data_IF_463289810635
#
_entry.id   IF_463289810635
#
_cell.length_a   1.000
_cell.length_b   1.000
_cell.length_c   1.000
_cell.angle_alpha   90.00
_cell.angle_beta   90.00
_cell.angle_gamma   90.00
#
_symmetry.space_group_name_H-M   'P 1'
#
loop_
_entity.id
_entity.type
_entity.pdbx_description
1 polymer ?
#
# COMPACT_ATOMS: atom_id res chain seq x y z
N UNK A 1 24.75 -0.70 12.39
CA UNK A 1 23.75 0.06 11.16
C UNK A 1 22.96 1.00 11.98
N UNK A 2 23.00 2.43 11.94
CA UNK A 2 22.26 2.84 12.84
C UNK A 2 20.79 2.76 12.60
N UNK A 3 19.54 3.21 13.42
CA UNK A 3 17.96 3.20 13.36
C UNK A 3 17.50 3.61 12.22
N UNK A 4 17.91 4.61 11.39
CA UNK A 4 17.85 5.06 9.70
C UNK A 4 17.46 3.74 9.18
N UNK A 5 19.25 3.27 8.90
CA UNK A 5 19.67 2.35 7.73
C UNK A 5 18.31 1.27 8.28
N UNK A 6 18.05 1.42 9.08
CA UNK A 6 17.10 -0.56 9.33
C UNK A 6 15.70 -0.23 8.91
N UNK A 7 14.88 1.12 9.05
CA UNK A 7 14.13 2.00 9.11
C UNK A 7 13.51 2.29 7.30
N UNK A 8 14.58 2.53 6.63
CA UNK A 8 14.74 2.20 5.21
C UNK A 8 14.75 0.83 4.75
N UNK A 9 15.64 0.32 5.45
CA UNK A 9 15.38 -0.91 4.43
C UNK A 9 13.98 -2.08 4.78
N UNK A 10 13.38 -1.94 5.80
CA UNK A 10 11.89 -2.45 6.24
C UNK A 10 10.84 -1.53 5.40
N UNK A 11 10.55 -0.29 5.09
CA UNK A 11 9.90 0.62 3.89
C UNK A 11 10.01 0.11 2.37
N UNK A 12 11.36 -0.13 2.46
CA UNK A 12 12.03 -0.58 1.13
C UNK A 12 11.23 -1.79 0.64
N UNK A 13 11.79 -3.07 1.80
CA UNK A 13 11.20 -4.52 1.48
C UNK A 13 9.52 -4.70 1.84
N UNK A 14 8.76 -3.60 2.52
CA UNK A 14 7.36 -3.67 3.01
C UNK A 14 6.78 -3.00 1.27
N UNK A 15 7.33 -1.65 1.07
CA UNK A 15 7.16 -1.39 -0.34
C UNK A 15 6.86 -2.20 -1.58
N UNK A 16 8.08 -2.76 -1.62
CA UNK A 16 8.63 -3.53 -3.19
C UNK A 16 7.90 -4.79 -2.85
N UNK A 17 7.32 -5.45 -1.67
CA UNK A 17 6.26 -6.40 -1.93
C UNK A 17 4.91 -5.95 -2.01
N UNK A 18 4.17 -4.63 -1.39
CA UNK A 18 3.12 -4.17 -1.84
C UNK A 18 3.34 -4.31 -3.22
N UNK A 19 4.20 -3.51 -3.52
CA UNK A 19 4.12 -2.92 -5.02
C UNK A 19 3.86 -4.45 -6.00
N UNK A 20 4.65 -5.25 -6.01
CA UNK A 20 5.06 -6.21 -6.61
C UNK A 20 3.22 -6.86 -6.68
N UNK A 21 2.71 -7.32 -5.66
CA UNK A 21 1.30 -7.70 -5.01
C UNK A 21 0.24 -7.05 -6.23
N UNK A 22 0.32 -5.56 -6.32
CA UNK A 22 -0.10 -4.76 -6.73
C UNK A 22 -0.49 -4.52 -8.32
N UNK A 23 1.02 -4.68 -8.72
CA UNK A 23 0.79 -4.15 -10.13
C UNK A 23 1.08 -5.54 -11.06
N UNK A 24 1.93 -6.47 -10.27
CA UNK A 24 1.68 -7.55 -10.87
C UNK A 24 0.02 -8.56 -11.19
N UNK A 25 -0.82 -8.23 -10.62
CA UNK A 25 -2.43 -8.79 -11.06
C UNK A 25 -3.21 -7.95 -12.19
N UNK A 26 -2.57 -6.76 -11.41
CA UNK A 26 -2.83 -5.40 -12.75
C UNK A 26 -2.60 -5.88 -14.33
N UNK A 27 -1.23 -5.82 -14.31
CA UNK A 27 -0.60 -6.51 -15.40
C UNK A 27 -1.31 -7.35 -16.50
N UNK A 28 -1.48 -8.38 -15.49
CA UNK A 28 -2.28 -9.87 -15.79
C UNK A 28 -3.33 -9.39 -16.11
N UNK A 29 -4.25 -8.66 -15.55
CA UNK A 29 -5.66 -8.31 -16.24
C UNK A 29 -5.94 -8.12 -17.50
N UNK A 30 -4.61 -6.89 -17.52
CA UNK A 30 -4.90 -6.05 -19.25
C UNK A 30 -4.22 -6.66 -20.08
N UNK A 31 -3.50 -8.15 -19.68
CA UNK A 31 -3.10 -8.62 -20.71
C UNK A 31 -1.46 -8.70 -21.39
N UNK A 32 -1.15 -7.77 -20.37
CA UNK A 32 0.16 -7.78 -20.54
C UNK A 32 1.43 -8.61 -20.10
N UNK A 33 1.10 -9.60 -19.38
CA UNK A 33 2.03 -10.63 -19.21
C UNK A 33 0.55 -11.97 -18.54
N UNK A 34 1.48 -13.34 -19.23
CA UNK A 34 0.05 -14.24 -19.02
C UNK A 34 0.52 -15.61 -17.59
N UNK A 35 1.61 -14.90 -16.91
CA UNK A 35 1.50 -15.86 -15.91
C UNK A 35 0.82 -14.99 -14.58
N UNK A 36 0.09 -15.53 -13.70
CA UNK A 36 -0.65 -15.28 -12.89
C UNK A 36 0.29 -15.91 -11.27
N UNK A 37 0.36 -14.98 -10.16
CA UNK A 37 0.64 -14.97 -8.97
C UNK A 37 -0.52 -16.26 -8.33
N UNK A 38 -0.40 -17.05 -7.36
CA UNK A 38 -1.59 -18.00 -6.80
C UNK A 38 -2.35 -16.88 -6.02
N UNK A 39 -3.40 -16.98 -6.11
CA UNK A 39 -4.42 -16.46 -5.65
C UNK A 39 -4.82 -16.28 -4.15
N UNK A 40 -4.00 -15.23 -3.40
CA UNK A 40 -3.72 -15.08 -1.84
C UNK A 40 -5.43 -14.98 -1.23
N UNK A 41 -5.90 -15.66 -0.17
CA UNK A 41 -7.00 -15.27 0.61
C UNK A 41 -6.95 -13.58 0.51
N UNK A 42 -8.08 -13.22 0.37
CA UNK A 42 -8.47 -11.56 0.61
C UNK A 42 -8.52 -10.99 1.81
N UNK A 43 -8.70 -12.15 2.59
CA UNK A 43 -8.73 -11.61 4.21
C UNK A 43 -6.92 -10.89 4.67
N UNK A 44 -6.20 -11.76 3.38
CA UNK A 44 -4.77 -11.93 3.66
C UNK A 44 -4.40 -10.31 3.41
N UNK A 45 -5.01 -10.25 2.33
CA UNK A 45 -4.86 -9.08 1.26
C UNK A 45 -5.52 -7.72 1.64
N UNK A 46 -6.47 -7.34 2.83
CA UNK A 46 -6.95 -6.86 3.51
C UNK A 46 -6.43 -6.45 5.13
N UNK A 47 -5.56 -6.98 5.14
CA UNK A 47 -4.71 -6.87 6.66
C UNK A 47 -3.81 -6.96 6.00
N UNK A 48 -2.64 -6.88 4.58
CA UNK A 48 -1.70 -6.89 4.10
C UNK A 48 -1.96 -4.71 3.88
N UNK A 49 -2.68 -4.84 3.44
CA UNK A 49 -2.97 -3.30 2.92
C UNK A 49 -3.75 -2.38 3.95
N UNK A 50 -4.33 -2.80 5.13
CA UNK A 50 -4.04 -1.93 6.23
C UNK A 50 -3.13 -1.79 7.11
N UNK A 51 -2.34 -2.72 7.18
CA UNK A 51 -1.19 -2.34 8.04
C UNK A 51 -0.11 -1.74 6.94
N UNK A 52 0.10 -2.17 5.48
CA UNK A 52 0.80 -0.92 4.57
C UNK A 52 0.29 0.28 4.68
N UNK A 53 -1.22 0.70 4.86
CA UNK A 53 -1.67 1.92 4.99
C UNK A 53 -1.30 2.53 6.41
N UNK A 54 -1.17 1.63 7.46
CA UNK A 54 -1.12 3.03 8.65
C UNK A 54 0.59 2.97 9.06
N UNK A 55 1.77 1.97 8.60
CA UNK A 55 2.90 2.01 8.13
C UNK A 55 3.05 3.24 7.00
N UNK A 56 2.19 3.57 5.92
CA UNK A 56 2.75 4.96 5.35
C UNK A 56 2.03 5.92 6.11
N UNK A 57 1.41 6.16 6.92
CA UNK A 57 0.98 7.24 7.57
C UNK A 57 2.26 7.43 8.67
N UNK A 58 2.88 6.52 9.46
CA UNK A 58 4.11 6.36 10.30
C UNK A 58 4.90 7.15 9.85
N UNK A 59 5.13 6.43 8.51
CA UNK A 59 6.14 6.72 7.63
C UNK A 59 6.37 8.60 7.06
N UNK A 60 5.07 9.03 6.86
CA UNK A 60 4.52 10.66 6.63
C UNK A 60 4.49 11.31 7.59
N UNK A 61 4.24 10.64 8.85
CA UNK A 61 4.78 11.75 9.92
C UNK A 61 6.22 12.09 10.20
N UNK A 62 6.87 11.00 9.72
CA UNK A 62 8.81 11.07 9.78
C UNK A 62 9.04 11.91 8.66
N UNK A 63 8.32 12.29 7.49
CA UNK A 63 8.70 12.95 6.29
C UNK A 63 8.25 13.75 6.31
N UNK A 64 7.04 14.60 7.45
CA UNK A 64 6.51 15.73 7.32
C UNK A 64 7.97 17.04 7.47
N UNK A 65 8.41 16.40 8.61
CA UNK A 65 9.74 18.18 9.07
C UNK A 65 10.68 18.09 7.94
N UNK A 66 10.81 17.12 6.43
CA UNK A 66 11.98 17.16 5.56
C UNK A 66 11.15 17.54 4.63
N UNK A 67 10.47 17.02 3.90
CA UNK A 67 9.47 17.38 2.79
C UNK A 67 7.69 17.23 3.19
N UNK A 68 7.38 18.39 3.18
CA UNK A 68 5.66 18.81 4.00
C UNK A 68 4.62 17.90 2.90
N UNK A 69 5.12 18.33 1.62
CA UNK A 69 4.20 18.01 0.38
C UNK A 69 3.75 16.23 0.30
N UNK A 70 4.98 15.99 0.46
CA UNK A 70 5.34 14.45 0.17
C UNK A 70 4.59 13.37 2.02
N UNK A 71 5.15 14.15 2.63
CA UNK A 71 4.46 13.51 4.00
C UNK A 71 3.05 13.73 4.20
N UNK A 72 2.33 14.31 3.54
CA UNK A 72 0.74 14.87 4.19
C UNK A 72 0.24 13.86 2.94
N UNK A 73 0.75 13.83 2.02
CA UNK A 73 0.53 12.35 0.79
C UNK A 73 0.29 11.60 0.96
N UNK A 74 1.71 11.08 2.13
CA UNK A 74 1.60 9.51 2.73
C UNK A 74 0.64 9.29 4.07
N UNK A 75 0.42 10.35 4.74
CA UNK A 75 -0.51 10.39 5.74
C UNK A 75 -1.97 10.27 5.05
N UNK A 76 -2.24 10.83 4.36
CA UNK A 76 -3.83 10.95 3.43
C UNK A 76 -4.02 9.71 2.90
N UNK A 77 -3.12 9.28 2.05
CA UNK A 77 -3.13 8.28 1.55
C UNK A 77 -3.43 6.74 2.22
N UNK A 78 -2.26 7.04 3.09
CA UNK A 78 -2.51 5.75 4.64
C UNK A 78 -3.55 5.71 5.39
N UNK A 79 -4.33 7.17 5.62
CA UNK A 79 -5.73 6.80 6.64
C UNK A 79 -7.07 6.50 5.50
N UNK A 80 -6.76 6.72 4.42
CA UNK A 80 -7.99 6.27 3.17
C UNK A 80 -7.94 5.07 2.74
N UNK A 81 -6.53 4.37 2.66
CA UNK A 81 -6.26 3.06 2.03
C UNK A 81 -6.51 2.23 3.33
N UNK A 82 -6.44 2.51 4.94
CA UNK A 82 -6.32 1.72 6.12
C UNK A 82 -7.74 1.61 6.06
N UNK A 83 -8.62 2.28 6.24
CA UNK A 83 -9.91 2.82 6.42
C UNK A 83 -10.88 2.00 5.77
N UNK A 84 -10.38 1.97 4.04
CA UNK A 84 -11.33 1.00 3.46
C UNK A 84 -11.20 -0.43 3.51
N UNK A 85 -9.83 -0.48 3.87
CA UNK A 85 -9.33 -2.15 4.08
C UNK A 85 -10.13 -2.53 4.99
N UNK A 86 -9.72 -2.07 6.72
CA UNK A 86 -10.98 -2.40 8.01
C UNK A 86 -12.41 -1.92 7.31
N UNK A 87 -13.08 -0.84 6.93
CA UNK A 87 -14.61 -1.43 6.58
C UNK A 87 -14.64 -3.04 6.00
N UNK A 88 -13.80 -2.70 5.01
CA UNK A 88 -14.05 -4.24 4.19
C UNK A 88 -14.49 -5.78 4.73
N UNK A 89 -13.26 -5.34 5.79
CA UNK A 89 -12.96 -6.41 6.80
C UNK A 89 -14.75 -6.26 7.59
N UNK A 90 -15.33 -5.56 8.29
CA UNK A 90 -15.99 -5.75 8.76
C UNK A 90 -17.82 -5.78 8.07
N UNK A 91 -17.32 -6.08 6.20
CA UNK A 91 -18.58 -6.23 5.37
C UNK A 91 -19.50 -4.73 5.67
N UNK A 92 -19.24 -3.50 5.73
CA UNK A 92 -19.38 -2.06 5.93
C UNK A 92 -19.04 -1.32 4.57
N UNK A 93 -19.50 -2.16 3.61
CA UNK A 93 -19.27 -1.22 2.01
C UNK A 93 -20.10 -1.39 0.71
N UNK A 94 -21.39 -0.78 1.38
CA UNK A 94 -22.95 -1.00 0.69
C UNK A 94 -22.48 0.40 -0.33
N UNK A 95 -21.89 1.02 0.01
CA UNK A 95 -21.58 2.59 -1.16
C UNK A 95 -20.07 2.73 -1.82
N UNK A 96 -19.33 1.88 -1.52
CA UNK A 96 -17.77 1.86 -1.88
C UNK A 96 -17.45 0.62 -2.73
N UNK A 97 -18.28 0.21 -3.83
CA UNK A 97 -17.91 -0.95 -3.97
C UNK A 97 -16.78 -1.12 -5.02
N UNK A 98 -16.95 -0.17 -6.16
CA UNK A 98 -15.74 -0.17 -6.91
C UNK A 98 -14.35 0.06 -6.89
N UNK A 99 -14.52 1.24 -5.34
CA UNK A 99 -12.96 1.26 -4.88
C UNK A 99 -12.11 -0.36 -4.11
N UNK A 100 -13.09 -0.88 -3.63
CA UNK A 100 -12.97 -2.19 -3.15
C UNK A 100 -13.21 -3.04 -4.06
N UNK A 101 -13.32 -3.06 -5.18
CA UNK A 101 -13.16 -4.27 -5.90
C UNK A 101 -11.60 -4.87 -5.81
N UNK A 102 -11.79 -6.32 -6.68
CA UNK A 102 -10.56 -6.94 -6.79
C UNK A 102 -9.89 -6.36 -7.93
N UNK A 103 -10.17 -5.71 -8.38
CA UNK A 103 -9.17 -4.28 -9.41
C UNK A 103 -8.77 -3.22 -8.50
N UNK A 104 -9.70 -2.49 -7.99
CA UNK A 104 -9.18 -1.30 -7.02
C UNK A 104 -8.47 -1.99 -5.68
N UNK A 105 -8.24 -3.14 -5.20
CA UNK A 105 -7.64 -3.59 -4.36
C UNK A 105 -5.67 -3.63 -4.65
N UNK A 106 -5.79 -3.95 -5.87
CA UNK A 106 -4.46 -4.30 -6.56
C UNK A 106 -4.10 -2.76 -7.08
N UNK A 107 -4.95 -1.84 -7.42
CA UNK A 107 -4.44 -0.09 -7.71
C UNK A 107 -3.76 0.03 -6.36
N UNK A 108 -4.72 0.17 -4.83
CA UNK A 108 -4.33 0.99 -3.85
C UNK A 108 -2.92 -0.13 -3.32
N UNK A 109 -2.31 -1.39 -3.49
CA UNK A 109 -1.36 -2.19 -3.04
C UNK A 109 -0.36 -0.97 -3.88
N UNK A 110 -0.30 -0.98 -5.12
CA UNK A 110 0.65 -0.63 -6.15
C UNK A 110 0.90 0.88 -5.57
N UNK A 111 0.02 2.08 -5.42
CA UNK A 111 -0.07 3.13 -4.78
C UNK A 111 0.78 3.22 -3.98
N UNK A 112 0.13 2.40 -2.70
CA UNK A 112 0.64 2.23 -1.45
C UNK A 112 2.19 1.37 -1.47
N UNK A 113 2.63 0.55 -2.09
CA UNK A 113 4.04 -0.09 -2.20
C UNK A 113 4.81 0.94 -3.10
N UNK A 114 4.76 1.82 -3.95
CA UNK A 114 5.27 2.78 -4.74
C UNK A 114 5.26 4.12 -3.68
N UNK A 115 4.49 4.52 -2.63
CA UNK A 115 5.26 5.68 -1.97
C UNK A 115 6.05 5.21 -1.08
N UNK A 116 6.09 4.31 -0.71
CA UNK A 116 6.90 3.32 0.37
C UNK A 116 8.52 2.90 -0.01
N UNK A 117 8.15 2.83 -0.95
CA UNK A 117 9.68 2.92 -2.44
C UNK A 117 9.95 3.82 -2.07
N UNK A 118 9.22 5.11 -2.66
CA UNK A 118 10.32 6.50 -2.74
C UNK A 118 10.12 6.95 -1.38
N UNK A 119 9.54 6.79 -0.45
CA UNK A 119 9.80 7.33 0.96
C UNK A 119 11.07 6.44 1.75
N UNK A 120 11.43 5.53 1.36
CA UNK A 120 12.50 4.42 1.76
C UNK A 120 13.84 5.53 0.94
N UNK A 121 14.20 6.03 -0.26
CA UNK A 121 15.05 6.99 -0.44
C UNK A 121 15.12 8.25 -0.57
N UNK A 122 14.02 8.58 0.10
CA UNK A 122 13.77 10.10 0.79
C UNK A 122 14.77 10.47 2.18
N UNK A 123 15.42 9.50 2.77
CA UNK A 123 16.12 9.31 4.06
C UNK A 123 17.40 9.38 3.57
#
# INVERSE_FOLDING_TARGET
MGWEGLKSTISLGLGLLLFILGIVPLMHKVNMIAWTIPDIPEILMLLLLAAGGVYLVIDGFMEVPMIPSMGWISIATGIIVSLLAILKLFGKTAGLLVLVSGLGINVFFTIVGFLLVIGAFMF
#
